data_IF_354252387013
#
_entry.id   IF_354252387013
#
_cell.length_a   1.000
_cell.length_b   1.000
_cell.length_c   1.000
_cell.angle_alpha   90.00
_cell.angle_beta   90.00
_cell.angle_gamma   90.00
#
_symmetry.space_group_name_H-M   'P 1'
#
loop_
_entity.id
_entity.type
_entity.pdbx_description
1 polymer ?
#
# COMPACT_ATOMS: atom_id res chain seq x y z
N UNK A 1 -11.66 19.02 -51.71
CA UNK A 1 -10.58 18.05 -51.55
C UNK A 1 -10.57 17.69 -49.87
N UNK A 2 -11.17 16.44 -49.99
CA UNK A 2 -11.32 15.64 -48.04
C UNK A 2 -10.52 14.45 -48.61
N UNK A 3 -10.05 14.55 -47.64
CA UNK A 3 -8.88 13.45 -47.26
C UNK A 3 -8.91 13.16 -45.99
N UNK A 4 -9.80 11.97 -45.26
CA UNK A 4 -9.92 11.10 -44.07
C UNK A 4 -9.48 9.70 -44.38
N UNK A 5 -8.12 10.26 -43.44
CA UNK A 5 -7.43 8.87 -43.39
C UNK A 5 -8.04 8.09 -41.74
N UNK A 6 -8.74 7.00 -42.10
CA UNK A 6 -9.24 6.06 -41.06
C UNK A 6 -8.38 5.31 -40.42
N UNK A 7 -7.56 5.15 -39.72
CA UNK A 7 -6.86 3.97 -39.10
C UNK A 7 -7.59 3.17 -38.33
N UNK A 8 -7.72 2.22 -39.05
CA UNK A 8 -8.03 0.58 -38.34
C UNK A 8 -7.36 0.30 -37.50
N UNK A 9 -7.41 -0.01 -36.36
CA UNK A 9 -6.67 -1.03 -35.35
C UNK A 9 -6.78 -2.48 -35.37
N UNK A 10 -6.03 -3.61 -35.78
CA UNK A 10 -6.07 -4.55 -36.12
C UNK A 10 -6.09 -5.33 -34.19
N UNK A 11 -6.61 -6.17 -33.54
CA UNK A 11 -6.65 -6.71 -32.31
C UNK A 11 -5.88 -7.85 -32.82
N UNK A 12 -4.26 -7.95 -32.19
CA UNK A 12 -3.39 -9.44 -32.39
C UNK A 12 -3.53 -9.93 -30.97
N UNK A 13 -4.53 -11.39 -31.70
CA UNK A 13 -4.75 -12.43 -30.73
C UNK A 13 -3.77 -12.87 -30.37
N UNK A 14 -2.70 -13.70 -29.25
CA UNK A 14 -1.85 -14.46 -29.28
C UNK A 14 -2.40 -15.98 -28.99
N UNK A 15 -2.37 -17.06 -29.84
CA UNK A 15 -2.70 -17.95 -29.58
C UNK A 15 -1.51 -19.14 -29.38
N UNK A 16 -1.87 -19.55 -27.58
CA UNK A 16 -0.73 -20.65 -27.00
C UNK A 16 -0.70 -21.42 -27.32
N UNK A 17 0.00 -22.31 -28.29
CA UNK A 17 0.50 -23.97 -28.73
C UNK A 17 0.77 -24.69 -27.08
N UNK A 18 -0.30 -25.29 -26.59
CA UNK A 18 0.83 -26.28 -25.91
C UNK A 18 1.46 -27.39 -26.59
N UNK A 19 2.63 -27.45 -26.89
CA UNK A 19 2.80 -28.99 -27.07
C UNK A 19 3.17 -29.78 -26.42
N UNK A 20 2.78 -30.98 -25.86
CA UNK A 20 2.67 -32.00 -25.11
C UNK A 20 3.87 -32.79 -25.69
N UNK A 21 4.82 -32.82 -24.59
CA UNK A 21 6.22 -34.07 -24.12
C UNK A 21 5.97 -34.78 -23.45
N UNK A 22 5.91 -36.18 -23.63
CA UNK A 22 5.42 -37.20 -23.14
C UNK A 22 7.07 -38.12 -22.56
N UNK A 23 7.39 -37.97 -21.39
CA UNK A 23 7.84 -38.54 -20.71
C UNK A 23 7.88 -39.99 -19.64
N UNK A 24 7.53 -40.98 -19.88
CA UNK A 24 6.96 -41.95 -18.98
C UNK A 24 7.95 -42.22 -18.21
N UNK A 25 8.57 -42.53 -16.54
CA UNK A 25 8.01 -43.82 -16.16
C UNK A 25 8.63 -43.62 -14.32
N UNK A 26 8.00 -45.01 -13.58
CA UNK A 26 6.84 -45.31 -13.63
C UNK A 26 6.29 -44.94 -12.01
N UNK A 27 4.98 -45.78 -11.79
CA UNK A 27 4.38 -45.26 -10.65
C UNK A 27 4.47 -46.55 -9.46
N UNK A 28 4.78 -45.71 -7.93
CA UNK A 28 4.26 -46.35 -7.30
C UNK A 28 3.42 -45.75 -6.23
N UNK A 29 2.29 -45.65 -6.11
CA UNK A 29 1.93 -45.90 -4.24
C UNK A 29 1.30 -44.90 -3.52
N UNK A 30 0.79 -44.31 -3.36
CA UNK A 30 -0.78 -43.99 -2.41
C UNK A 30 -0.52 -43.04 -1.38
N UNK A 31 -0.52 -41.83 -1.57
CA UNK A 31 -0.71 -40.42 -0.32
C UNK A 31 -0.91 -39.21 -1.20
N UNK A 32 -2.73 -39.32 -0.65
CA UNK A 32 -3.45 -37.67 -0.76
C UNK A 32 -3.26 -36.75 0.40
N UNK A 33 -2.66 -36.14 0.38
CA UNK A 33 -3.01 -35.18 1.80
C UNK A 33 -3.75 -33.99 1.14
N UNK A 34 -5.08 -34.49 1.35
CA UNK A 34 -6.35 -33.60 1.10
C UNK A 34 -6.27 -32.91 2.98
N UNK A 35 -5.91 -31.43 2.70
CA UNK A 35 -6.47 -30.52 4.05
C UNK A 35 -7.82 -30.21 4.49
N UNK A 36 -8.63 -31.58 4.55
CA UNK A 36 -9.78 -31.33 5.38
C UNK A 36 -10.00 -30.68 6.31
N UNK A 37 -10.72 -29.63 6.00
CA UNK A 37 -11.72 -28.52 6.88
C UNK A 37 -12.65 -29.15 7.33
N UNK A 38 -12.97 -29.74 8.42
CA UNK A 38 -14.08 -30.21 9.11
C UNK A 38 -13.76 -30.57 10.77
N UNK A 39 -13.39 -29.87 11.34
CA UNK A 39 -13.77 -29.93 12.74
C UNK A 39 -15.13 -28.67 13.25
N UNK A 40 -16.30 -29.71 13.70
CA UNK A 40 -17.05 -29.28 14.76
C UNK A 40 -17.33 -28.34 15.60
N UNK A 41 -17.54 -27.09 15.50
CA UNK A 41 -17.75 -26.65 16.98
C UNK A 41 -18.52 -26.95 17.47
N UNK A 42 -17.81 -27.79 18.89
CA UNK A 42 -18.17 -28.21 20.28
C UNK A 42 -18.60 -27.50 21.08
N UNK A 43 -19.98 -27.35 21.31
CA UNK A 43 -20.69 -26.09 22.02
C UNK A 43 -20.08 -26.48 23.63
N UNK A 44 -19.21 -25.61 24.31
CA UNK A 44 -18.82 -25.92 25.42
C UNK A 44 -20.04 -24.76 26.86
N UNK A 45 -20.88 -25.65 27.19
CA UNK A 45 -22.44 -24.76 28.22
C UNK A 45 -21.52 -24.57 29.98
N UNK A 46 -21.45 -23.68 29.51
CA UNK A 46 -21.45 -22.75 30.90
C UNK A 46 -22.19 -23.32 31.53
N UNK A 47 -21.96 -24.08 32.69
CA UNK A 47 -22.89 -24.82 33.99
C UNK A 47 -22.59 -23.89 35.07
N UNK A 48 -23.62 -23.05 35.28
CA UNK A 48 -23.76 -21.81 36.50
C UNK A 48 -24.17 -23.23 38.01
N UNK A 49 -23.65 -23.08 38.38
CA UNK A 49 -23.37 -23.59 39.65
C UNK A 49 -24.61 -23.05 40.92
N UNK A 50 -25.80 -22.87 40.86
CA UNK A 50 -26.73 -22.82 41.94
C UNK A 50 -25.75 -23.13 43.27
N UNK A 51 -25.50 -22.16 44.28
CA UNK A 51 -25.78 -23.00 45.69
C UNK A 51 -26.51 -21.90 46.79
N UNK A 52 -26.70 -22.56 47.64
CA UNK A 52 -28.04 -22.01 48.69
C UNK A 52 -28.18 -21.15 49.45
N UNK A 53 -29.17 -20.52 49.54
CA UNK A 53 -29.47 -19.34 51.06
C UNK A 53 -29.07 -20.17 51.91
N UNK A 54 -28.51 -19.23 52.80
CA UNK A 54 -29.04 -19.23 54.22
C UNK A 54 -29.57 -17.91 54.59
N UNK A 55 -30.73 -17.70 55.50
CA UNK A 55 -31.19 -16.83 56.16
C UNK A 55 -30.74 -15.92 57.10
N UNK A 56 -31.30 -14.56 57.33
CA UNK A 56 -30.78 -13.91 57.98
C UNK A 56 -30.68 -13.45 59.36
N UNK A 57 -29.70 -12.97 60.33
CA UNK A 57 -29.49 -13.15 61.24
C UNK A 57 -29.04 -11.22 61.91
N UNK A 58 -30.26 -10.73 62.57
CA UNK A 58 -30.28 -9.86 62.94
C UNK A 58 -29.53 -9.25 64.19
N UNK A 59 -28.24 -8.60 63.88
CA UNK A 59 -27.61 -7.86 65.37
C UNK A 59 -27.35 -6.34 64.82
N UNK A 60 -27.69 -5.79 65.29
CA UNK A 60 -26.66 -3.87 64.87
C UNK A 60 -26.12 -3.84 65.91
N UNK A 61 -24.98 -3.04 65.06
CA UNK A 61 -24.25 -2.00 65.54
C UNK A 61 -22.93 -1.24 64.63
N UNK A 62 -22.40 -0.16 64.60
CA UNK A 62 -22.44 0.78 63.50
C UNK A 62 -20.57 0.60 63.32
N UNK A 63 -20.40 1.47 62.15
CA UNK A 63 -19.78 2.24 61.50
C UNK A 63 -18.05 2.25 61.82
N UNK A 64 -17.22 2.14 61.22
CA UNK A 64 -16.06 2.61 60.62
C UNK A 64 -15.72 2.59 59.46
N UNK A 65 -15.83 3.43 58.49
CA UNK A 65 -15.37 3.29 56.70
C UNK A 65 -13.77 3.54 57.04
N UNK A 66 -12.98 2.18 56.52
CA UNK A 66 -11.85 1.97 55.70
C UNK A 66 -11.78 2.57 54.91
N UNK A 67 -11.07 4.06 54.62
CA UNK A 67 -10.82 4.75 53.61
C UNK A 67 -9.57 4.15 52.92
N UNK A 68 -9.64 3.60 51.69
CA UNK A 68 -8.64 3.10 50.38
C UNK A 68 -7.79 4.29 50.66
N UNK A 69 -6.74 4.42 50.75
CA UNK A 69 -5.62 5.41 50.12
C UNK A 69 -5.13 4.96 48.81
N UNK A 70 -5.31 4.72 48.30
CA UNK A 70 -4.77 4.18 46.47
C UNK A 70 -3.80 5.21 46.61
N UNK A 71 -2.68 4.75 46.63
CA UNK A 71 -1.18 4.79 46.28
C UNK A 71 -1.00 5.64 44.57
N UNK A 72 -1.07 6.86 44.34
CA UNK A 72 -1.25 7.48 42.86
C UNK A 72 0.14 7.70 43.18
N UNK A 73 0.82 6.93 42.70
CA UNK A 73 2.43 6.95 41.61
C UNK A 73 2.19 7.96 40.56
N UNK A 74 3.07 9.28 41.38
CA UNK A 74 3.29 10.42 40.49
C UNK A 74 4.24 9.94 39.09
N UNK A 75 3.09 9.70 37.98
CA UNK A 75 3.96 9.38 36.96
C UNK A 75 4.97 10.92 36.68
N UNK A 76 6.00 10.03 36.22
CA UNK A 76 7.31 11.37 35.74
C UNK A 76 6.38 12.56 34.72
N UNK A 77 6.38 13.07 34.21
CA UNK A 77 6.12 13.98 33.47
C UNK A 77 6.91 13.27 32.33
N UNK A 78 5.99 12.81 31.28
CA UNK A 78 6.38 12.62 29.90
C UNK A 78 6.81 13.56 29.20
N UNK A 79 8.42 13.60 28.88
CA UNK A 79 8.69 14.95 27.86
C UNK A 79 7.92 14.50 26.87
N UNK A 80 7.02 15.19 26.69
CA UNK A 80 6.13 15.51 25.27
C UNK A 80 7.27 15.96 24.68
N UNK A 81 8.00 15.09 23.58
CA UNK A 81 8.41 15.18 22.57
C UNK A 81 7.78 15.85 21.68
N UNK A 82 6.98 17.35 21.44
CA UNK A 82 6.41 17.56 20.76
C UNK A 82 6.97 17.49 19.27
N UNK A 83 6.33 16.16 18.50
CA UNK A 83 6.80 16.17 17.39
C UNK A 83 7.34 17.40 16.18
N UNK A 84 7.97 17.08 15.35
CA UNK A 84 8.19 18.38 14.63
C UNK A 84 6.89 18.96 13.63
N UNK A 85 6.38 20.05 13.90
CA UNK A 85 4.50 20.05 13.29
C UNK A 85 4.91 20.86 11.45
N UNK A 86 6.47 21.49 11.22
CA UNK A 86 6.94 21.62 10.29
C UNK A 86 6.61 20.66 8.83
N UNK A 87 5.63 21.29 7.95
CA UNK A 87 5.71 20.07 6.54
C UNK A 87 6.67 20.40 5.94
N UNK A 88 7.11 19.45 5.12
CA UNK A 88 8.21 19.53 4.28
C UNK A 88 7.48 18.69 3.04
N UNK A 89 7.74 19.40 1.72
CA UNK A 89 7.61 18.52 0.55
C UNK A 89 8.47 17.61 0.09
N UNK A 90 7.97 16.76 -0.67
CA UNK A 90 8.74 15.86 -1.24
C UNK A 90 7.96 15.54 -2.51
N UNK A 91 8.87 15.56 -3.52
CA UNK A 91 8.60 15.07 -4.84
C UNK A 91 8.96 14.11 -5.51
N UNK A 92 8.07 12.92 -6.06
CA UNK A 92 8.78 12.09 -6.78
C UNK A 92 7.69 11.65 -8.27
N UNK A 93 8.25 10.69 -8.94
CA UNK A 93 7.77 10.35 -10.45
C UNK A 93 7.76 9.17 -9.88
N UNK A 94 6.55 8.19 -10.26
CA UNK A 94 6.51 6.93 -10.54
C UNK A 94 6.32 6.59 -11.59
N UNK A 95 6.95 5.67 -12.40
CA UNK A 95 7.07 5.33 -13.92
C UNK A 95 7.06 3.60 -14.00
N UNK A 96 5.73 3.27 -14.91
CA UNK A 96 5.97 1.71 -15.22
C UNK A 96 6.53 1.85 -16.66
N UNK A 97 8.03 1.52 -16.48
CA UNK A 97 8.77 1.10 -17.73
C UNK A 97 8.40 -0.12 -18.16
N UNK A 98 7.60 -0.98 -17.96
CA UNK A 98 7.04 -2.21 -18.49
C UNK A 98 7.81 -3.18 -18.40
N UNK A 99 9.05 -3.67 -17.70
CA UNK A 99 10.19 -4.21 -17.08
C UNK A 99 10.11 -4.99 -16.09
N UNK A 100 8.88 -4.79 -15.41
CA UNK A 100 8.33 -5.42 -14.37
C UNK A 100 7.60 -6.56 -13.77
N UNK A 101 7.11 -6.92 -15.33
CA UNK A 101 5.37 -8.15 -14.95
C UNK A 101 4.53 -7.05 -14.12
N UNK A 102 4.34 -5.46 -13.96
CA UNK A 102 3.36 -5.39 -13.06
C UNK A 102 2.80 -3.71 -14.20
N UNK A 103 1.38 -3.81 -13.83
CA UNK A 103 0.33 -4.12 -12.80
C UNK A 103 -0.09 -6.12 -13.13
N UNK A 104 -0.42 -6.82 -12.18
CA UNK A 104 -0.96 -7.94 -12.14
C UNK A 104 -2.60 -7.76 -11.91
N UNK A 105 -3.33 -7.82 -13.22
CA UNK A 105 -4.53 -7.92 -12.74
C UNK A 105 -5.84 -9.08 -12.71
N UNK A 106 -5.58 -9.45 -11.67
CA UNK A 106 -6.56 -10.76 -11.11
C UNK A 106 -8.02 -10.43 -10.85
N UNK A 107 -8.57 -10.90 -12.18
CA UNK A 107 -10.30 -11.25 -12.18
C UNK A 107 -10.92 -11.78 -11.06
N UNK A 108 -10.73 -11.59 -9.62
CA UNK A 108 -11.35 -12.60 -8.78
C UNK A 108 -13.03 -12.76 -8.42
N UNK A 109 -13.78 -11.41 -9.33
CA UNK A 109 -14.85 -11.67 -9.33
C UNK A 109 -15.88 -12.53 -10.06
N UNK A 110 -14.75 -12.70 -11.54
CA UNK A 110 -15.08 -13.63 -12.70
C UNK A 110 -16.25 -12.86 -13.47
N UNK A 111 -16.58 -11.64 -13.02
CA UNK A 111 -17.42 -11.31 -14.05
C UNK A 111 -16.73 -10.93 -15.82
N UNK A 112 -17.55 -10.55 -16.53
CA UNK A 112 -16.73 -10.03 -17.99
C UNK A 112 -16.15 -8.64 -17.57
N UNK A 113 -17.29 -7.96 -17.54
CA UNK A 113 -16.73 -6.49 -17.06
C UNK A 113 -15.37 -6.55 -15.56
N UNK A 114 -15.25 -5.13 -15.10
CA UNK A 114 -14.42 -5.09 -14.14
C UNK A 114 -15.36 -5.07 -12.51
N UNK A 115 -15.48 -5.72 -11.88
CA UNK A 115 -15.91 -5.86 -10.41
C UNK A 115 -15.37 -5.54 -9.24
N UNK A 116 -16.35 -5.00 -8.44
CA UNK A 116 -16.17 -5.04 -6.92
C UNK A 116 -15.05 -5.95 -6.23
N UNK A 117 -13.69 -6.10 -6.31
CA UNK A 117 -12.84 -7.19 -5.31
C UNK A 117 -12.22 -7.62 -6.08
N UNK A 118 -12.11 -7.16 -7.04
CA UNK A 118 -11.03 -7.42 -8.74
C UNK A 118 -9.60 -6.70 -7.64
N UNK A 119 -8.43 -7.94 -8.04
CA UNK A 119 -7.28 -7.03 -7.31
C UNK A 119 -5.91 -6.44 -8.34
N UNK A 120 -5.45 -6.06 -8.10
CA UNK A 120 -4.47 -5.58 -8.82
C UNK A 120 -2.77 -5.01 -8.16
N UNK A 121 -2.06 -6.33 -7.36
CA UNK A 121 -0.95 -6.20 -7.29
C UNK A 121 -0.08 -5.02 -8.21
N UNK A 122 0.90 -4.60 -7.93
CA UNK A 122 1.90 -3.67 -8.83
C UNK A 122 3.68 -3.47 -8.21
N UNK A 123 4.11 -2.98 -9.03
CA UNK A 123 5.14 -2.41 -8.52
C UNK A 123 6.03 -1.60 -9.64
N UNK A 124 6.19 -0.20 -9.13
CA UNK A 124 6.84 0.74 -10.56
C UNK A 124 7.89 1.01 -10.05
N UNK A 125 8.86 1.79 -11.06
CA UNK A 125 10.08 2.70 -10.69
C UNK A 125 10.29 3.56 -10.38
N UNK A 126 10.51 4.01 -9.07
CA UNK A 126 10.27 5.64 -8.22
C UNK A 126 11.59 6.82 -8.67
N UNK A 127 11.34 7.61 -9.16
CA UNK A 127 12.36 8.66 -9.79
C UNK A 127 11.80 10.16 -8.61
N UNK A 128 13.25 10.55 -8.50
CA UNK A 128 12.75 11.98 -7.97
C UNK A 128 12.45 13.11 -8.34
N UNK A 129 11.85 14.13 -7.85
CA UNK A 129 10.80 14.89 -8.49
C UNK A 129 11.57 15.86 -9.61
N UNK A 130 12.99 15.59 -9.84
CA UNK A 130 13.69 16.88 -10.95
C UNK A 130 14.30 16.05 -11.93
N UNK A 131 13.28 14.40 -12.01
CA UNK A 131 13.70 13.36 -13.19
C UNK A 131 15.29 13.09 -13.03
N UNK A 132 15.99 13.48 -12.37
CA UNK A 132 17.61 13.13 -12.52
C UNK A 132 17.88 12.13 -11.28
N UNK A 133 17.70 11.29 -10.73
CA UNK A 133 17.79 10.32 -9.68
C UNK A 133 16.78 8.96 -9.70
N UNK A 134 17.00 7.42 -9.37
CA UNK A 134 16.50 6.81 -8.88
C UNK A 134 16.53 6.30 -7.42
N UNK A 135 15.65 6.35 -7.41
CA UNK A 135 15.05 6.46 -5.99
C UNK A 135 14.79 5.02 -5.34
N UNK A 136 14.37 4.05 -5.94
CA UNK A 136 13.61 3.10 -5.70
C UNK A 136 12.33 2.20 -6.83
N UNK A 137 11.70 1.76 -5.96
CA UNK A 137 10.28 1.40 -6.43
C UNK A 137 8.91 1.57 -5.52
N UNK A 138 7.43 1.71 -6.19
CA UNK A 138 6.38 1.27 -5.07
C UNK A 138 6.24 0.04 -5.44
N UNK A 139 5.53 -0.69 -4.40
CA UNK A 139 5.45 -1.70 -4.08
C UNK A 139 3.87 -1.84 -3.71
N UNK A 140 3.03 -2.46 -3.70
CA UNK A 140 1.65 -2.70 -2.92
C UNK A 140 0.32 -2.89 -3.73
N UNK A 141 -1.06 -3.43 -3.16
CA UNK A 141 -2.06 -3.43 -3.64
C UNK A 141 -3.23 -2.15 -4.10
N UNK A 142 -3.69 -2.60 -5.20
CA UNK A 142 -5.23 -1.83 -5.61
C UNK A 142 -5.87 -2.77 -5.39
N UNK A 143 -7.41 -2.82 -5.06
CA UNK A 143 -8.51 -3.38 -4.83
C UNK A 143 -9.24 -2.50 -5.75
N UNK A 144 -9.82 -3.06 -6.73
CA UNK A 144 -11.09 -2.53 -7.41
C UNK A 144 -12.54 -2.33 -6.57
N UNK A 145 -12.87 -0.94 -6.40
CA UNK A 145 -13.76 -0.44 -5.47
C UNK A 145 -15.37 -0.52 -6.46
N UNK A 146 -15.31 0.65 -7.57
CA UNK A 146 -15.71 0.45 -8.37
C UNK A 146 -15.61 0.92 -10.06
N UNK A 147 -16.08 0.64 -10.84
CA UNK A 147 -15.81 0.80 -12.66
C UNK A 147 -17.03 1.64 -12.86
N UNK A 148 -16.79 2.70 -13.90
CA UNK A 148 -16.99 3.71 -14.15
C UNK A 148 -17.25 3.30 -15.60
N UNK A 149 -18.10 3.18 -16.48
CA UNK A 149 -17.57 2.52 -18.06
C UNK A 149 -16.91 3.83 -19.09
N UNK A 150 -17.74 4.61 -18.46
CA UNK A 150 -17.23 6.39 -19.06
C UNK A 150 -16.32 6.81 -18.74
N UNK A 151 -15.90 6.86 -17.32
CA UNK A 151 -14.59 7.65 -16.61
C UNK A 151 -13.54 7.04 -16.09
N UNK A 152 -13.30 5.76 -16.33
CA UNK A 152 -12.46 4.86 -15.17
C UNK A 152 -12.94 4.45 -14.37
N UNK A 153 -11.96 3.92 -13.04
CA UNK A 153 -12.13 2.93 -12.05
C UNK A 153 -11.76 3.50 -10.68
N UNK A 154 -12.65 3.29 -9.87
CA UNK A 154 -11.90 3.45 -8.35
C UNK A 154 -11.24 2.18 -7.73
N UNK A 155 -10.25 2.51 -6.95
CA UNK A 155 -9.70 1.70 -6.46
C UNK A 155 -9.68 2.11 -5.20
N UNK A 156 -9.57 1.19 -3.98
CA UNK A 156 -8.54 1.52 -2.62
C UNK A 156 -7.22 0.81 -2.72
N UNK A 157 -6.08 1.33 -2.41
CA UNK A 157 -5.19 1.92 -2.48
C UNK A 157 -4.13 1.64 -0.94
N UNK A 158 -3.65 0.25 -0.69
CA UNK A 158 -2.07 0.53 -0.37
C UNK A 158 -0.81 -0.19 -0.72
N UNK A 159 -0.21 0.72 -0.37
CA UNK A 159 1.42 0.37 -1.02
C UNK A 159 2.40 0.83 -0.25
N UNK A 160 3.89 0.92 -0.62
CA UNK A 160 4.58 1.70 -0.11
C UNK A 160 6.01 2.00 -0.94
N UNK A 161 6.66 3.24 -0.78
CA UNK A 161 7.44 3.96 -1.74
C UNK A 161 8.98 3.88 -0.86
N UNK A 162 9.54 3.22 -1.69
CA UNK A 162 10.94 2.70 -1.14
C UNK A 162 11.95 3.43 -1.76
N UNK A 163 12.73 3.64 -0.93
CA UNK A 163 14.00 4.72 -0.88
C UNK A 163 15.47 4.53 -0.62
N UNK A 164 15.82 3.22 -0.83
CA UNK A 164 16.66 2.62 -0.84
C UNK A 164 17.23 2.30 1.01
N UNK A 165 18.28 2.87 1.05
CA UNK A 165 19.00 2.98 2.73
C UNK A 165 18.42 4.08 3.23
N UNK A 166 17.56 4.95 2.88
CA UNK A 166 16.70 6.13 3.70
C UNK A 166 15.73 5.58 4.10
N UNK A 167 15.25 4.68 3.93
CA UNK A 167 13.90 3.38 4.04
C UNK A 167 12.32 3.77 3.28
N UNK A 168 11.23 3.47 3.88
CA UNK A 168 10.31 3.42 3.06
C UNK A 168 9.09 4.82 3.84
N UNK A 169 8.11 5.15 2.68
CA UNK A 169 7.19 5.72 2.92
C UNK A 169 5.86 4.92 2.75
N UNK A 170 5.13 4.64 3.68
CA UNK A 170 3.31 4.19 3.52
C UNK A 170 2.25 4.31 3.41
N UNK A 171 1.53 4.35 2.15
CA UNK A 171 0.20 5.07 1.97
C UNK A 171 -0.52 4.33 1.78
N UNK A 172 -1.62 4.59 2.18
CA UNK A 172 -3.54 4.06 1.68
C UNK A 172 -4.48 5.17 1.25
N UNK A 173 -5.44 4.51 0.45
CA UNK A 173 -6.76 5.61 0.47
C UNK A 173 -7.15 5.22 -1.26
N UNK A 174 -7.41 6.37 -1.77
CA UNK A 174 -8.30 6.32 -2.94
C UNK A 174 -7.45 6.46 -3.85
N UNK A 175 -7.35 5.70 -4.92
CA UNK A 175 -6.73 6.00 -6.49
C UNK A 175 -8.01 6.14 -8.04
N UNK A 176 -8.27 6.98 -7.98
CA UNK A 176 -9.08 7.35 -9.50
C UNK A 176 -8.53 7.22 -10.80
N UNK A 177 -9.04 6.60 -11.22
CA UNK A 177 -7.55 6.85 -13.06
C UNK A 177 -8.21 8.32 -13.94
N UNK A 178 -9.13 8.70 -13.13
CA UNK A 178 -9.34 9.54 -14.30
C UNK A 178 -9.34 11.29 -13.22
N UNK A 179 -9.16 11.67 -12.04
CA UNK A 179 -8.48 12.55 -11.15
C UNK A 179 -8.12 12.44 -10.35
N UNK A 180 -7.25 13.31 -9.54
CA UNK A 180 -6.20 13.54 -8.70
C UNK A 180 -6.44 13.47 -7.47
N UNK A 181 -6.11 12.77 -6.59
CA UNK A 181 -6.35 11.95 -5.41
C UNK A 181 -5.36 12.15 -4.09
N UNK A 182 -6.16 12.40 -2.93
CA UNK A 182 -4.97 12.48 -1.70
C UNK A 182 -4.72 11.34 -1.15
N UNK A 183 -4.11 10.46 -0.65
CA UNK A 183 -3.71 9.61 0.14
C UNK A 183 -3.31 9.63 1.68
N UNK A 184 -3.54 9.08 2.19
CA UNK A 184 -3.19 9.35 3.83
C UNK A 184 -2.03 8.45 3.73
N UNK A 185 -0.41 9.72 4.53
CA UNK A 185 0.44 8.59 4.71
C UNK A 185 0.44 7.98 6.38
N UNK A 186 0.74 7.07 6.57
CA UNK A 186 0.24 6.14 7.66
C UNK A 186 1.74 5.30 8.61
N UNK A 187 2.78 5.85 7.66
CA UNK A 187 3.69 5.60 8.39
C UNK A 187 5.45 5.29 7.34
N UNK A 188 6.13 5.55 8.40
CA UNK A 188 7.40 5.19 7.59
C UNK A 188 8.63 4.53 8.13
N UNK A 189 9.50 4.26 7.53
CA UNK A 189 10.69 3.90 8.64
C UNK A 189 12.58 4.62 8.10
N UNK A 190 13.56 4.41 8.51
CA UNK A 190 14.52 4.77 8.23
C UNK A 190 14.41 6.48 8.62
N UNK A 191 14.68 7.46 7.62
CA UNK A 191 14.30 8.83 7.82
C UNK A 191 13.13 9.61 8.01
N UNK A 192 12.19 8.50 7.04
CA UNK A 192 10.76 8.47 7.72
C UNK A 192 10.57 8.43 8.54
N UNK A 193 11.35 7.57 9.72
CA UNK A 193 10.32 7.32 11.03
C UNK A 193 9.59 8.22 11.84
N UNK A 194 8.05 7.77 12.20
CA UNK A 194 7.18 8.49 12.55
C UNK A 194 6.93 9.65 11.85
N UNK A 195 6.84 9.33 10.30
CA UNK A 195 6.29 10.02 9.05
C UNK A 195 5.05 10.12 9.45
N UNK A 196 4.05 11.40 9.10
CA UNK A 196 2.70 11.36 8.99
C UNK A 196 2.31 12.51 7.69
N UNK A 197 0.89 12.52 7.37
CA UNK A 197 0.91 13.77 6.47
C UNK A 197 -0.71 13.05 5.22
N UNK A 198 -0.13 13.62 4.40
CA UNK A 198 -1.13 12.90 3.05
C UNK A 198 -0.62 13.47 1.81
N UNK A 199 -0.43 13.07 0.69
CA UNK A 199 -0.20 12.95 -0.31
C UNK A 199 -0.90 12.84 -1.46
N UNK A 200 -0.93 14.01 -2.33
CA UNK A 200 -1.17 13.89 -3.44
C UNK A 200 -0.62 13.14 -4.63
N UNK A 201 -1.77 12.23 -5.60
CA UNK A 201 -1.56 11.51 -6.48
C UNK A 201 -1.91 11.97 -7.61
N UNK A 202 -0.97 12.74 -9.04
CA UNK A 202 -1.47 13.01 -9.95
C UNK A 202 -1.01 12.14 -11.43
N UNK A 203 -2.10 11.82 -12.05
CA UNK A 203 -1.97 11.06 -13.06
C UNK A 203 -1.72 11.77 -14.36
N UNK A 204 -1.02 11.33 -14.86
CA UNK A 204 -0.36 12.25 -15.76
C UNK A 204 -0.73 11.35 -17.02
N UNK A 205 -0.08 10.25 -17.39
CA UNK A 205 -0.17 9.07 -18.28
C UNK A 205 -0.74 8.08 -17.79
N UNK A 206 -2.11 7.59 -17.98
CA UNK A 206 -3.07 6.34 -17.24
C UNK A 206 -1.71 5.08 -17.99
N UNK A 207 -1.76 4.26 -17.71
CA UNK A 207 -1.66 3.76 -15.97
C UNK A 207 -0.05 3.33 -16.13
N UNK A 208 0.65 4.71 -16.85
CA UNK A 208 1.83 4.66 -16.71
C UNK A 208 2.81 5.88 -15.80
N UNK A 209 2.44 6.84 -16.00
CA UNK A 209 2.95 8.01 -15.46
C UNK A 209 2.43 8.60 -14.38
N UNK A 210 3.04 8.76 -13.23
CA UNK A 210 2.05 9.18 -11.63
C UNK A 210 3.03 10.21 -11.35
N UNK A 211 2.83 11.45 -10.65
CA UNK A 211 3.57 12.33 -9.83
C UNK A 211 2.80 12.47 -8.09
N UNK A 212 3.58 12.77 -7.57
CA UNK A 212 3.45 12.70 -6.07
C UNK A 212 4.20 14.12 -5.24
N UNK A 213 2.96 14.64 -4.84
CA UNK A 213 3.60 15.24 -4.04
C UNK A 213 3.10 15.16 -2.62
N UNK A 214 4.35 14.96 -1.71
CA UNK A 214 4.12 14.29 -0.27
C UNK A 214 4.17 15.76 0.64
N UNK A 215 3.38 15.92 1.39
CA UNK A 215 3.27 16.73 2.66
C UNK A 215 3.27 16.18 3.69
N UNK A 216 5.00 16.03 4.37
CA UNK A 216 5.28 15.48 5.62
C UNK A 216 5.48 15.97 6.98
N UNK A 217 5.24 15.18 7.74
CA UNK A 217 5.04 15.86 8.77
C UNK A 217 5.96 14.80 10.47
N UNK A 218 6.55 15.29 11.71
CA UNK A 218 6.55 14.50 12.42
C UNK A 218 8.21 13.97 12.19
N UNK A 219 8.96 14.31 10.69
CA UNK A 219 10.27 14.09 10.82
C UNK A 219 11.17 15.22 10.76
N UNK A 220 12.56 14.71 11.24
CA UNK A 220 13.58 15.71 10.99
C UNK A 220 13.73 16.24 9.34
N UNK A 221 14.47 17.34 8.98
CA UNK A 221 14.74 17.73 7.66
C UNK A 221 15.34 16.75 7.49
N UNK A 222 14.84 16.30 5.26
CA UNK A 222 14.54 15.94 4.60
C UNK A 222 16.03 15.77 4.36
N UNK A 223 16.96 14.75 3.88
CA UNK A 223 18.20 14.79 3.15
C UNK A 223 17.70 15.61 1.97
N UNK A 224 19.16 16.55 2.17
CA UNK A 224 19.38 17.49 0.93
C UNK A 224 19.32 17.06 -0.78
N UNK A 225 19.37 15.77 -0.95
CA UNK A 225 19.17 15.16 -2.24
C UNK A 225 17.76 14.79 -2.94
N UNK A 226 17.16 14.68 -1.44
CA UNK A 226 15.54 14.06 -1.96
C UNK A 226 15.11 16.03 -1.64
N UNK A 227 15.74 16.88 -1.35
CA UNK A 227 14.95 18.47 -1.15
C UNK A 227 15.02 19.12 -3.17
N UNK A 228 13.96 18.44 -3.82
CA UNK A 228 14.54 18.75 -5.36
C UNK A 228 13.47 20.04 -5.68
N UNK A 229 14.05 21.20 -6.47
CA UNK A 229 12.84 21.33 -7.56
C UNK A 229 12.13 20.30 -8.32
N UNK A 230 11.08 20.59 -8.37
CA UNK A 230 10.30 19.62 -9.46
C UNK A 230 10.11 19.87 -10.76
N UNK A 231 10.33 19.10 -11.97
CA UNK A 231 10.16 19.25 -13.43
C UNK A 231 8.42 19.37 -13.31
N UNK A 232 7.95 19.74 -14.14
CA UNK A 232 6.13 19.91 -14.16
C UNK A 232 5.74 18.76 -14.92
N UNK A 233 4.35 18.06 -13.98
CA UNK A 233 4.20 16.75 -14.63
C UNK A 233 3.38 17.06 -15.70
N UNK A 234 3.76 16.54 -16.76
CA UNK A 234 3.26 17.13 -18.03
C UNK A 234 3.40 15.57 -18.82
N UNK A 235 2.81 14.66 -20.03
CA UNK A 235 3.03 13.79 -20.52
C UNK A 235 4.17 13.45 -21.67
N UNK A 236 5.14 14.60 -21.62
CA UNK A 236 6.38 14.55 -22.24
C UNK A 236 7.40 14.10 -21.29
N UNK A 237 7.29 13.92 -19.84
CA UNK A 237 8.39 14.20 -19.46
C UNK A 237 8.86 12.65 -18.94
N UNK A 238 10.31 12.50 -19.04
CA UNK A 238 11.01 11.38 -18.72
C UNK A 238 12.12 11.37 -17.42
N UNK A 239 12.67 10.49 -17.17
CA UNK A 239 13.61 10.34 -16.65
C UNK A 239 14.97 10.40 -17.17
N UNK A 240 15.85 10.99 -16.65
CA UNK A 240 17.20 11.42 -17.38
C UNK A 240 17.96 10.08 -18.14
N UNK A 241 18.77 9.86 -19.14
CA UNK A 241 18.96 8.53 -19.59
C UNK A 241 20.12 7.85 -18.69
N UNK A 242 20.78 8.71 -17.83
CA UNK A 242 21.68 8.46 -16.37
C UNK A 242 21.00 7.49 -15.17
N UNK A 243 19.60 8.46 -15.18
CA UNK A 243 18.53 7.65 -14.21
C UNK A 243 18.16 6.24 -14.36
N UNK A 244 17.27 6.31 -15.32
CA UNK A 244 16.90 5.24 -16.05
C UNK A 244 18.05 4.13 -16.78
N UNK A 245 19.22 4.38 -17.14
CA UNK A 245 20.49 3.19 -16.91
C UNK A 245 21.08 3.40 -15.62
N UNK A 246 20.38 3.36 -14.53
CA UNK A 246 20.65 3.94 -13.22
C UNK A 246 22.12 3.74 -12.73
N UNK A 247 22.63 4.76 -13.43
CA UNK A 247 24.75 5.27 -13.47
C UNK A 247 24.53 5.43 -12.01
N UNK A 248 25.87 5.34 -11.34
CA UNK A 248 26.37 5.12 -9.99
C UNK A 248 25.65 6.80 -9.16
N UNK A 249 25.79 7.92 -10.22
CA UNK A 249 25.77 9.37 -9.80
C UNK A 249 24.34 9.20 -10.07
N UNK A 250 23.50 8.61 -10.76
CA UNK A 250 22.11 9.17 -11.02
C UNK A 250 21.34 8.19 -10.19
N UNK A 251 21.60 7.58 -9.13
CA UNK A 251 20.74 6.48 -8.00
C UNK A 251 21.15 7.33 -6.98
N UNK A 252 20.55 6.73 -5.96
CA UNK A 252 20.71 6.96 -4.26
C UNK A 252 21.42 5.26 -3.77
N UNK A 253 22.13 5.73 -2.50
CA UNK A 253 22.73 4.73 -2.21
C UNK A 253 21.67 3.12 -2.07
N UNK A 254 21.65 2.28 -2.48
CA UNK A 254 21.21 1.00 -2.20
C UNK A 254 19.60 1.02 -2.59
N UNK A 255 19.64 2.01 -4.16
CA UNK A 255 18.40 2.25 -4.45
C UNK A 255 17.33 0.53 -4.58
N UNK A 256 16.13 0.67 -4.51
CA UNK A 256 15.88 -0.36 -4.22
C UNK A 256 14.91 -0.69 -5.88
N UNK A 257 15.55 -1.99 -6.01
CA UNK A 257 15.00 -2.88 -7.42
C UNK A 257 14.05 -3.57 -7.90
#
# INVERSE_FOLDING_TARGET
MACTNTLKMKAITYKSSLAAANSAFPSMGKGVLGLDFSSSLLTKDFKISTTAYPKPSTTSRPSKGLTTQAFFWRKPRSHESSRPTKVQELYVYEINERDRGSPAYLKLSQKEEKFLGDLVPFSNKLYSGDLQKRLGVTAGLCMLIQHFPEKGDRYEAVYSFYFGDYGHISVQGAYLTHEDTYLAVTGGSGVFEGVYGQVKLQQIVFPFKLFYTFYLKGIKDLPAELVVTPVAPTPAVEPSAAAKAAEPHATIANFTT
#
